data_IF_305615984162
#
_entry.id   IF_305615984162
#
_cell.length_a   1.000
_cell.length_b   1.000
_cell.length_c   1.000
_cell.angle_alpha   90.00
_cell.angle_beta   90.00
_cell.angle_gamma   90.00
#
_symmetry.space_group_name_H-M   'P 1'
#
loop_
_entity.id
_entity.type
_entity.pdbx_description
1 polymer ?
#
# COMPACT_ATOMS: atom_id res chain seq x y z
N UNK A 1 20.41 -45.90 2.64
CA UNK A 1 20.72 -44.71 2.71
C UNK A 1 20.71 -44.59 4.49
N UNK A 2 22.40 -44.20 4.00
CA UNK A 2 23.32 -44.66 5.98
C UNK A 2 22.90 -43.27 6.60
N UNK A 3 21.77 -43.09 7.21
CA UNK A 3 21.66 -42.60 8.66
C UNK A 3 23.14 -42.78 9.12
N UNK A 4 24.40 -41.65 9.37
CA UNK A 4 25.30 -41.83 10.41
C UNK A 4 25.12 -41.35 11.08
N UNK A 5 24.87 -42.22 12.67
CA UNK A 5 24.29 -42.14 13.60
C UNK A 5 24.47 -40.73 14.59
N UNK A 6 24.36 -39.49 13.97
CA UNK A 6 24.20 -38.31 14.54
C UNK A 6 22.92 -37.70 15.38
N UNK A 7 23.16 -37.61 16.51
CA UNK A 7 21.50 -37.19 17.06
C UNK A 7 21.62 -35.29 16.04
N UNK A 8 20.59 -35.59 16.05
CA UNK A 8 19.55 -34.47 15.21
C UNK A 8 19.84 -32.91 16.09
N UNK A 9 19.43 -33.30 17.29
CA UNK A 9 19.63 -32.65 18.89
C UNK A 9 20.87 -31.64 18.68
N UNK A 10 21.88 -32.29 18.73
CA UNK A 10 23.09 -31.41 18.09
C UNK A 10 22.85 -30.55 17.03
N UNK A 11 22.12 -30.44 16.34
CA UNK A 11 22.15 -29.43 15.09
C UNK A 11 21.32 -28.07 15.33
N UNK A 12 20.63 -28.32 17.08
CA UNK A 12 19.68 -27.29 16.68
C UNK A 12 20.23 -26.41 17.99
N UNK A 13 19.82 -24.80 17.33
CA UNK A 13 20.64 -23.33 18.13
C UNK A 13 19.73 -24.23 19.47
N UNK A 14 20.31 -23.65 20.53
CA UNK A 14 19.99 -24.04 21.85
C UNK A 14 18.70 -23.01 22.00
N UNK A 15 18.92 -21.60 21.17
CA UNK A 15 17.42 -20.81 20.95
C UNK A 15 15.59 -21.76 21.05
N UNK A 16 16.45 -22.32 20.12
CA UNK A 16 14.88 -23.62 19.56
C UNK A 16 14.94 -25.00 20.96
N UNK A 17 15.64 -24.96 21.88
CA UNK A 17 15.29 -25.85 23.02
C UNK A 17 13.98 -25.74 23.85
N UNK A 18 13.04 -26.34 23.68
CA UNK A 18 12.07 -26.42 24.88
C UNK A 18 12.20 -25.70 26.19
N UNK A 19 13.05 -26.07 26.56
CA UNK A 19 13.39 -24.94 28.02
C UNK A 19 13.52 -23.58 27.73
N UNK A 20 14.13 -23.22 27.01
CA UNK A 20 14.11 -21.72 26.20
C UNK A 20 12.78 -21.63 25.87
N UNK A 21 12.12 -22.19 25.13
CA UNK A 21 10.42 -22.05 25.40
C UNK A 21 9.72 -22.00 25.89
N UNK A 22 9.62 -22.53 26.79
CA UNK A 22 8.83 -22.55 28.24
C UNK A 22 9.39 -21.05 29.15
N UNK A 23 10.76 -20.86 28.69
CA UNK A 23 11.43 -19.70 29.92
C UNK A 23 10.92 -18.60 29.30
N UNK A 24 10.51 -18.71 27.70
CA UNK A 24 10.12 -16.88 27.02
C UNK A 24 8.99 -16.76 27.73
N UNK A 25 7.92 -17.96 27.62
CA UNK A 25 6.66 -17.84 27.94
C UNK A 25 6.45 -18.27 29.18
N UNK A 26 7.23 -18.48 30.09
CA UNK A 26 6.71 -18.78 31.61
C UNK A 26 6.08 -17.30 32.40
N UNK A 27 6.02 -16.26 31.83
CA UNK A 27 5.68 -14.80 32.14
C UNK A 27 4.90 -14.91 31.60
N UNK A 28 3.68 -15.03 32.44
CA UNK A 28 2.16 -14.04 31.91
C UNK A 28 2.21 -12.26 31.47
N UNK A 29 1.82 -12.11 30.26
CA UNK A 29 1.42 -11.10 29.75
C UNK A 29 0.06 -10.89 30.25
N UNK A 30 -0.29 -9.74 31.31
CA UNK A 30 -1.93 -9.81 31.67
C UNK A 30 -2.07 -8.84 30.54
N UNK A 31 -3.52 -9.15 30.10
CA UNK A 31 -4.38 -8.01 29.48
C UNK A 31 -4.86 -7.44 30.07
N UNK A 32 -4.24 -6.17 29.55
CA UNK A 32 -5.16 -4.98 30.15
C UNK A 32 -6.76 -4.89 29.30
N UNK A 33 -7.46 -4.45 30.12
CA UNK A 33 -9.13 -4.88 29.91
C UNK A 33 -9.59 -3.44 29.11
N UNK A 34 -8.76 -2.78 28.88
CA UNK A 34 -8.95 -0.93 27.88
C UNK A 34 -7.89 0.05 28.45
N UNK A 35 -8.30 0.56 27.32
CA UNK A 35 -6.79 1.95 27.27
C UNK A 35 -7.19 3.05 28.38
N UNK A 36 -8.16 2.60 28.86
CA UNK A 36 -8.99 3.85 29.78
C UNK A 36 -8.32 3.59 30.93
N UNK A 37 -8.22 2.27 31.41
CA UNK A 37 -7.29 1.88 32.73
C UNK A 37 -5.75 1.66 32.59
N UNK A 38 -5.06 2.23 31.46
CA UNK A 38 -3.68 2.13 31.47
C UNK A 38 -3.30 2.91 32.75
N UNK A 39 -2.07 2.48 33.40
CA UNK A 39 -1.25 3.72 34.16
C UNK A 39 -1.04 5.20 33.23
N UNK A 40 -0.92 6.10 34.20
CA UNK A 40 -0.27 7.35 33.49
C UNK A 40 1.41 7.30 33.58
N UNK A 41 2.19 7.17 32.56
CA UNK A 41 3.44 6.93 32.35
C UNK A 41 4.72 7.93 32.77
N UNK A 42 4.85 7.86 34.15
CA UNK A 42 6.13 9.21 34.57
C UNK A 42 7.19 9.48 33.11
N UNK A 43 7.13 8.75 32.48
CA UNK A 43 8.12 8.90 31.07
C UNK A 43 7.81 9.87 30.14
N UNK A 44 8.92 10.66 29.59
CA UNK A 44 8.70 12.08 28.93
C UNK A 44 7.83 11.45 27.45
N UNK A 45 6.75 12.05 27.14
CA UNK A 45 6.15 11.40 25.73
C UNK A 45 7.05 10.65 24.61
N UNK A 46 6.80 10.10 23.79
CA UNK A 46 7.61 10.02 22.74
C UNK A 46 7.66 11.02 21.78
N UNK A 47 8.82 11.50 20.93
CA UNK A 47 8.41 12.19 19.94
C UNK A 47 8.12 11.28 18.82
N UNK A 48 7.09 11.65 17.72
CA UNK A 48 6.79 11.04 16.86
C UNK A 48 8.15 11.02 15.72
N UNK A 49 8.49 9.97 14.80
CA UNK A 49 9.40 10.16 14.28
C UNK A 49 8.82 11.35 12.92
N UNK A 50 10.16 11.85 12.62
CA UNK A 50 10.33 13.04 11.46
C UNK A 50 9.78 11.99 10.44
N UNK A 51 8.61 12.73 9.84
CA UNK A 51 7.86 12.68 8.82
C UNK A 51 8.66 12.55 7.42
N UNK A 52 9.15 11.67 7.22
CA UNK A 52 10.66 11.62 5.84
C UNK A 52 9.73 11.45 4.72
N UNK A 53 9.59 12.19 3.91
CA UNK A 53 8.92 11.95 2.08
C UNK A 53 9.90 10.72 1.77
N UNK A 54 9.15 9.26 1.99
CA UNK A 54 9.50 8.67 1.05
C UNK A 54 9.69 8.64 -0.49
N UNK A 55 10.32 7.81 -0.88
CA UNK A 55 10.13 8.29 -2.73
C UNK A 55 9.13 7.18 -2.56
N UNK A 56 7.90 8.11 -3.54
CA UNK A 56 6.49 7.58 -3.80
C UNK A 56 6.97 6.37 -5.00
N UNK A 57 6.51 5.28 -4.99
CA UNK A 57 6.26 4.49 -6.00
C UNK A 57 6.63 4.30 -7.19
N UNK A 58 8.04 4.05 -7.82
CA UNK A 58 8.23 4.43 -9.07
C UNK A 58 7.12 4.06 -10.48
N UNK A 59 6.96 4.86 -10.94
CA UNK A 59 5.99 4.55 -12.12
C UNK A 59 5.66 3.35 -12.98
N UNK A 60 5.09 2.12 -13.36
CA UNK A 60 4.86 1.35 -13.90
C UNK A 60 5.86 1.55 -15.43
N UNK A 61 5.60 2.74 -15.56
CA UNK A 61 6.17 2.65 -17.38
C UNK A 61 7.34 3.96 -16.97
N UNK A 62 8.32 3.24 -17.89
CA UNK A 62 9.43 4.66 -18.38
C UNK A 62 8.85 5.84 -18.62
N UNK A 63 9.17 7.45 -18.42
CA UNK A 63 9.07 8.41 -19.27
C UNK A 63 9.64 8.18 -20.35
N UNK A 64 9.18 8.66 -21.61
CA UNK A 64 9.52 8.69 -23.13
C UNK A 64 10.58 9.80 -23.18
N UNK A 65 11.66 9.87 -23.75
CA UNK A 65 12.54 11.16 -24.44
C UNK A 65 11.81 12.00 -25.20
N UNK A 66 11.76 13.19 -25.62
CA UNK A 66 11.50 14.04 -26.57
C UNK A 66 11.55 13.35 -28.29
N UNK A 67 12.51 13.10 -28.56
CA UNK A 67 12.80 12.22 -29.93
C UNK A 67 12.50 10.90 -29.83
N UNK A 68 11.69 10.33 -28.79
CA UNK A 68 10.90 9.25 -28.75
C UNK A 68 9.82 8.48 -29.78
N UNK A 69 10.10 7.68 -30.74
CA UNK A 69 8.95 7.29 -31.72
C UNK A 69 8.20 7.22 -30.84
N UNK A 70 6.74 7.88 -31.49
CA UNK A 70 5.02 7.39 -30.49
C UNK A 70 4.89 6.51 -31.05
N UNK A 71 4.65 5.15 -31.10
CA UNK A 71 3.91 4.40 -31.66
C UNK A 71 2.38 4.54 -31.80
N UNK A 72 2.24 5.27 -32.99
CA UNK A 72 0.80 5.74 -33.28
C UNK A 72 -0.21 4.64 -33.03
N UNK A 73 -1.48 4.86 -32.20
CA UNK A 73 -1.92 4.09 -31.71
C UNK A 73 -2.58 3.68 -32.68
N UNK A 74 -3.01 2.73 -33.93
CA UNK A 74 -3.66 2.26 -34.92
C UNK A 74 -5.09 1.90 -34.02
N UNK A 75 -5.97 2.45 -34.77
CA UNK A 75 -7.53 1.73 -34.05
C UNK A 75 -8.09 2.32 -32.45
N UNK A 76 -7.69 3.41 -32.03
CA UNK A 76 -8.14 3.87 -31.36
C UNK A 76 -8.50 5.31 -31.97
N UNK A 77 -10.12 5.61 -32.32
CA UNK A 77 -10.19 6.66 -32.00
C UNK A 77 -9.96 8.10 -31.44
N UNK A 78 -9.03 9.26 -31.98
CA UNK A 78 -8.35 10.40 -30.72
C UNK A 78 -9.09 11.00 -30.76
N UNK A 79 -9.69 11.88 -29.81
CA UNK A 79 -10.71 12.58 -29.05
C UNK A 79 -10.63 13.79 -29.75
N UNK A 80 -9.85 14.16 -30.58
CA UNK A 80 -10.11 15.47 -31.39
C UNK A 80 -10.93 15.48 -32.54
N UNK A 81 -11.67 14.82 -32.50
CA UNK A 81 -12.58 14.54 -34.09
C UNK A 81 -13.98 14.28 -33.33
N UNK A 82 -14.29 14.07 -32.12
CA UNK A 82 -15.56 13.61 -31.97
C UNK A 82 -16.74 15.00 -31.22
N UNK A 83 -17.06 14.66 -32.11
CA UNK A 83 -18.48 15.97 -31.32
C UNK A 83 -19.32 15.57 -30.29
N UNK A 84 -19.43 16.19 -29.36
CA UNK A 84 -19.86 15.85 -28.26
C UNK A 84 -21.55 16.95 -28.52
N UNK A 85 -22.42 15.91 -28.13
CA UNK A 85 -23.89 16.22 -27.61
C UNK A 85 -24.44 15.86 -26.86
N UNK A 86 -25.02 16.99 -26.23
CA UNK A 86 -25.60 17.05 -25.19
C UNK A 86 -26.60 16.20 -24.76
N UNK A 87 -26.72 14.98 -24.19
CA UNK A 87 -28.08 14.13 -23.99
C UNK A 87 -29.57 15.07 -23.60
N UNK A 88 -29.31 16.44 -23.02
CA UNK A 88 -30.65 17.19 -22.58
C UNK A 88 -31.10 18.11 -23.46
N UNK A 89 -30.69 18.89 -24.24
CA UNK A 89 -30.85 19.57 -25.81
C UNK A 89 -30.67 19.55 -26.69
N UNK A 90 -29.79 18.07 -27.03
CA UNK A 90 -29.91 17.70 -28.43
C UNK A 90 -28.36 18.46 -29.33
N UNK A 91 -28.50 19.49 -28.37
CA UNK A 91 -27.09 20.27 -29.38
C UNK A 91 -25.83 19.75 -29.08
N UNK A 92 -24.99 20.17 -30.57
CA UNK A 92 -23.44 19.95 -30.25
C UNK A 92 -22.73 21.04 -29.45
N UNK A 93 -21.99 20.53 -29.05
CA UNK A 93 -20.54 21.22 -28.40
C UNK A 93 -20.48 21.29 -27.06
N UNK A 94 -21.23 20.56 -26.10
CA UNK A 94 -21.58 20.45 -24.59
C UNK A 94 -21.96 19.40 -24.12
N UNK A 95 -21.68 18.49 -22.70
CA UNK A 95 -22.37 17.24 -22.33
C UNK A 95 -23.55 17.96 -21.48
N UNK A 96 -24.26 17.46 -20.96
CA UNK A 96 -25.63 17.35 -20.07
C UNK A 96 -24.86 18.43 -18.74
N UNK A 97 -24.01 18.11 -18.37
CA UNK A 97 -23.11 18.89 -17.10
C UNK A 97 -23.14 20.37 -17.00
N UNK A 98 -22.78 21.18 -18.79
CA UNK A 98 -22.73 22.48 -19.19
C UNK A 98 -23.62 22.98 -19.96
N UNK A 99 -24.92 22.27 -19.68
CA UNK A 99 -25.92 22.37 -20.74
C UNK A 99 -26.81 23.86 -19.80
N UNK A 100 -26.77 25.10 -21.45
CA UNK A 100 -27.71 26.15 -20.54
C UNK A 100 -28.70 26.05 -19.69
N UNK A 101 -29.59 25.22 -20.22
CA UNK A 101 -30.63 24.79 -19.98
C UNK A 101 -30.35 24.31 -18.01
N UNK A 102 -29.51 23.76 -18.22
CA UNK A 102 -29.57 22.98 -16.11
C UNK A 102 -28.62 24.13 -15.84
N UNK A 103 -28.18 25.35 -16.27
CA UNK A 103 -27.26 26.48 -15.79
C UNK A 103 -28.31 27.48 -15.64
N UNK A 104 -28.91 27.93 -15.93
CA UNK A 104 -30.57 28.70 -15.55
C UNK A 104 -31.36 28.27 -14.88
#
# INVERSE_FOLDING_TARGET
MHYKGWNVDSFVDNWYQRKRYLKAYDKYIQLMTNIKMWPRSTRPPIEPPEITLMPGRLGKNRKKAKDEPVKKKFGKATRKERKMTCSLCKSIGHNKKGCPILIS
#
